data_IF_565241277828
#
_entry.id   IF_565241277828
#
_cell.length_a   1.000
_cell.length_b   1.000
_cell.length_c   1.000
_cell.angle_alpha   90.00
_cell.angle_beta   90.00
_cell.angle_gamma   90.00
#
_symmetry.space_group_name_H-M   'P 1'
#
loop_
_entity.id
_entity.type
_entity.pdbx_description
1 polymer ?
#
# COMPACT_ATOMS: atom_id res chain seq x y z
N UNK A 1 -18.32 18.90 21.46
CA UNK A 1 -16.46 17.77 21.77
C UNK A 1 -16.49 17.26 20.88
N UNK A 2 -15.06 17.83 20.40
CA UNK A 2 -13.92 17.04 19.29
C UNK A 2 -13.83 15.35 19.56
N UNK A 3 -14.32 14.66 18.85
CA UNK A 3 -14.24 13.12 18.90
C UNK A 3 -12.79 12.81 18.64
N UNK A 4 -11.96 11.98 19.24
CA UNK A 4 -10.77 12.00 19.22
C UNK A 4 -10.79 10.73 18.34
N UNK A 5 -10.01 11.49 16.86
CA UNK A 5 -9.65 10.36 16.27
C UNK A 5 -8.16 9.32 16.42
N UNK A 6 -8.57 7.96 17.02
CA UNK A 6 -7.63 7.19 17.00
C UNK A 6 -7.13 6.34 15.55
N UNK A 7 -5.82 6.67 14.97
CA UNK A 7 -5.53 6.22 13.72
C UNK A 7 -4.00 5.24 13.97
N UNK A 8 -4.13 4.33 13.23
CA UNK A 8 -3.19 3.25 12.99
C UNK A 8 -2.44 2.90 11.26
N UNK A 9 -0.92 3.32 11.34
CA UNK A 9 -0.56 3.15 10.52
C UNK A 9 0.66 2.34 9.99
N UNK A 10 0.43 1.70 8.85
CA UNK A 10 1.69 0.55 8.58
C UNK A 10 1.96 1.04 7.38
N UNK A 11 3.27 0.08 6.81
CA UNK A 11 4.36 -0.04 5.71
C UNK A 11 4.47 -0.89 5.92
N UNK A 12 4.34 -1.23 4.13
CA UNK A 12 5.27 -2.94 3.49
C UNK A 12 5.94 -2.20 2.62
N UNK A 13 7.53 -2.55 2.94
CA UNK A 13 8.80 -2.96 1.73
C UNK A 13 8.99 -4.30 1.53
N UNK A 14 8.68 -5.02 0.38
CA UNK A 14 8.88 -5.53 0.07
C UNK A 14 9.49 -6.07 -1.73
N UNK A 15 11.06 -5.96 -1.08
CA UNK A 15 12.61 -6.17 -2.22
C UNK A 15 12.37 -7.48 -2.95
N UNK A 16 12.26 -6.97 -4.42
CA UNK A 16 12.03 -7.97 -5.39
C UNK A 16 13.24 -7.87 -6.15
N UNK A 17 14.00 -8.76 -6.57
CA UNK A 17 15.21 -8.60 -7.44
C UNK A 17 15.16 -7.78 -8.71
N UNK A 18 13.68 -7.53 -9.12
CA UNK A 18 13.66 -6.44 -10.00
C UNK A 18 13.03 -4.71 -9.78
N UNK A 19 12.37 -5.10 -8.74
CA UNK A 19 11.38 -3.77 -8.54
C UNK A 19 11.44 -3.64 -6.99
N UNK A 20 11.45 -2.74 -6.35
CA UNK A 20 10.58 -2.19 -5.07
C UNK A 20 9.05 -2.10 -5.51
N UNK A 21 8.81 -2.96 -4.27
CA UNK A 21 7.30 -2.94 -3.60
C UNK A 21 6.60 -2.04 -2.83
N UNK A 22 6.29 -0.80 -2.63
CA UNK A 22 6.11 -0.21 -0.96
C UNK A 22 4.65 0.15 -1.18
N UNK A 23 3.89 -0.69 -0.11
CA UNK A 23 2.53 0.01 0.73
C UNK A 23 2.43 0.99 1.58
N UNK A 24 1.41 1.21 1.89
CA UNK A 24 0.85 1.95 3.10
C UNK A 24 -0.72 1.70 3.59
N UNK A 25 -1.05 1.49 4.42
CA UNK A 25 -2.54 1.22 5.24
C UNK A 25 -2.46 2.05 6.47
N UNK A 26 -3.69 2.78 6.43
CA UNK A 26 -4.30 3.58 7.78
C UNK A 26 -5.35 3.02 7.98
N UNK A 27 -5.50 2.96 8.99
CA UNK A 27 -6.90 2.14 9.83
C UNK A 27 -7.28 3.16 10.87
N UNK A 28 -8.62 3.08 10.70
CA UNK A 28 -9.06 4.50 11.85
C UNK A 28 -10.00 3.40 13.13
N UNK A 29 -9.73 3.23 14.14
CA UNK A 29 -10.24 2.39 15.31
C UNK A 29 -11.45 3.38 15.91
N UNK A 30 -12.84 2.56 15.79
CA UNK A 30 -13.84 3.30 16.14
C UNK A 30 -14.91 2.37 17.02
N UNK A 31 -15.84 2.66 17.93
CA UNK A 31 -16.66 1.39 18.75
C UNK A 31 -17.59 1.22 17.97
N UNK A 32 -18.03 -0.40 17.42
CA UNK A 32 -19.09 -0.48 17.08
C UNK A 32 -19.83 -1.93 17.67
N UNK A 33 -21.24 -2.08 17.23
CA UNK A 33 -21.64 -3.39 17.48
C UNK A 33 -21.37 -4.44 16.83
N UNK A 34 -21.30 -5.45 17.17
CA UNK A 34 -20.75 -6.47 16.16
C UNK A 34 -22.27 -7.39 16.34
N UNK A 35 -22.20 -8.73 15.26
CA UNK A 35 -23.08 -9.77 14.82
C UNK A 35 -24.19 -10.11 16.28
N UNK A 36 -23.23 -10.36 17.16
CA UNK A 36 -24.00 -10.78 18.73
C UNK A 36 -24.69 -9.79 19.46
N UNK A 37 -24.12 -8.18 19.32
CA UNK A 37 -24.98 -6.90 20.15
C UNK A 37 -23.86 -6.72 21.01
N UNK A 38 -22.38 -7.08 20.88
CA UNK A 38 -21.87 -6.32 21.90
C UNK A 38 -21.28 -5.31 21.11
N UNK A 39 -20.54 -4.04 22.26
CA UNK A 39 -19.94 -3.21 22.05
C UNK A 39 -18.20 -3.76 21.98
N UNK A 40 -17.64 -3.18 20.55
CA UNK A 40 -16.58 -3.93 20.33
C UNK A 40 -15.61 -2.67 19.86
N UNK A 41 -14.73 -2.89 19.33
CA UNK A 41 -13.30 -2.18 18.78
C UNK A 41 -13.46 -2.81 17.84
N UNK A 42 -13.78 -1.56 16.50
CA UNK A 42 -13.99 -1.39 14.89
C UNK A 42 -12.35 -1.02 14.13
N UNK A 43 -12.19 -1.82 13.13
CA UNK A 43 -11.03 -1.06 12.30
C UNK A 43 -11.05 -0.58 10.98
N UNK A 44 -11.46 0.33 10.24
CA UNK A 44 -11.93 0.72 8.72
C UNK A 44 -10.40 1.05 8.44
N UNK A 45 -10.23 0.53 7.06
CA UNK A 45 -9.40 1.77 6.75
C UNK A 45 -9.46 2.41 5.82
N UNK A 46 -9.15 3.54 5.67
CA UNK A 46 -9.68 4.73 5.32
C UNK A 46 -8.48 4.93 4.31
N UNK A 47 -7.24 4.59 4.08
CA UNK A 47 -5.98 4.45 2.96
C UNK A 47 -5.46 3.58 2.89
N UNK A 48 -5.75 3.32 1.60
CA UNK A 48 -4.89 1.44 0.75
C UNK A 48 -3.86 2.34 -0.43
N UNK A 49 -2.91 2.35 -0.03
CA UNK A 49 -1.37 2.94 -1.39
C UNK A 49 -0.67 1.38 -1.41
N UNK A 50 -0.08 1.57 -2.86
CA UNK A 50 0.68 0.42 -3.24
C UNK A 50 1.82 1.14 -4.43
N UNK A 51 2.76 1.26 -4.51
CA UNK A 51 3.90 1.58 -5.41
C UNK A 51 4.84 0.60 -5.86
N UNK A 52 4.88 0.62 -7.15
CA UNK A 52 5.74 -0.20 -8.04
C UNK A 52 6.70 0.60 -8.84
N UNK A 53 7.99 0.33 -8.18
CA UNK A 53 8.84 0.83 -9.04
C UNK A 53 9.96 -0.11 -9.13
N UNK A 54 10.64 -0.06 -10.76
CA UNK A 54 11.39 -0.72 -11.39
C UNK A 54 13.06 -0.73 -10.75
N UNK A 55 13.58 -1.41 -10.76
CA UNK A 55 15.17 -0.48 -9.93
C UNK A 55 16.07 -0.36 -11.54
N UNK A 56 15.75 -0.92 -12.25
CA UNK A 56 16.23 -0.74 -14.09
C UNK A 56 15.09 0.91 -14.76
N UNK A 57 15.71 1.89 -14.27
CA UNK A 57 14.70 2.65 -14.89
C UNK A 57 15.32 3.47 -16.14
N UNK A 58 16.52 2.69 -16.73
CA UNK A 58 17.25 2.95 -17.87
C UNK A 58 16.35 2.27 -18.96
N UNK A 59 16.20 0.77 -18.84
CA UNK A 59 16.25 -0.20 -19.79
C UNK A 59 14.48 -0.75 -19.11
N UNK A 60 13.79 -0.42 -18.11
CA UNK A 60 12.49 -0.51 -17.74
C UNK A 60 11.40 0.20 -17.20
N UNK A 61 11.50 1.30 -17.77
CA UNK A 61 10.79 2.86 -17.15
C UNK A 61 9.35 2.27 -16.42
N UNK A 62 9.14 1.83 -15.25
CA UNK A 62 8.34 0.88 -14.71
C UNK A 62 7.71 1.98 -13.33
N UNK A 63 6.88 2.96 -13.43
CA UNK A 63 6.02 3.57 -12.41
C UNK A 63 4.99 3.37 -12.37
N UNK A 64 4.19 2.45 -11.01
CA UNK A 64 2.70 2.43 -10.83
C UNK A 64 2.79 2.69 -9.41
N UNK A 65 1.71 3.64 -9.57
CA UNK A 65 1.02 3.97 -7.87
C UNK A 65 -0.50 3.51 -8.30
N UNK A 66 -1.05 2.98 -7.42
CA UNK A 66 -2.30 2.78 -6.82
C UNK A 66 -2.55 3.39 -5.57
N UNK A 67 -3.85 4.01 -5.36
CA UNK A 67 -4.58 4.41 -4.37
C UNK A 67 -5.92 4.44 -4.22
N UNK A 68 -6.49 3.94 -3.02
CA UNK A 68 -7.90 3.76 -2.40
C UNK A 68 -7.94 4.59 -1.67
N UNK A 69 -9.40 5.51 -1.19
CA UNK A 69 -9.60 6.13 -0.56
C UNK A 69 -11.25 5.64 0.06
N UNK A 70 -11.31 5.64 1.27
CA UNK A 70 -12.75 5.21 2.14
C UNK A 70 -12.86 5.39 3.22
N UNK A 71 -13.41 6.45 3.08
CA UNK A 71 -14.11 7.57 3.77
C UNK A 71 -15.20 6.67 4.50
N UNK A 72 -16.36 5.87 3.64
CA UNK A 72 -17.15 5.03 3.51
C UNK A 72 -16.79 3.61 3.04
N UNK A 73 -15.58 3.26 2.87
CA UNK A 73 -15.51 2.29 2.46
C UNK A 73 -15.47 0.76 3.36
N UNK A 74 -16.28 0.10 2.87
CA UNK A 74 -16.52 -1.72 3.80
C UNK A 74 -15.25 -2.48 3.77
N UNK A 75 -14.28 -2.18 3.65
CA UNK A 75 -13.12 -2.66 3.69
C UNK A 75 -12.44 -2.20 5.36
N UNK A 76 -12.80 -3.20 5.97
CA UNK A 76 -12.17 -2.82 7.27
C UNK A 76 -11.55 -4.48 7.98
N UNK A 77 -10.38 -4.05 8.80
CA UNK A 77 -10.33 -5.45 9.65
C UNK A 77 -11.12 -5.94 10.57
N UNK A 78 -11.03 -7.56 10.47
CA UNK A 78 -12.22 -8.21 11.44
C UNK A 78 -11.72 -8.72 12.66
N UNK A 79 -10.93 -7.53 13.08
CA UNK A 79 -10.59 -7.59 14.79
C UNK A 79 -12.12 -6.69 15.69
N UNK A 80 -12.10 -7.59 16.77
CA UNK A 80 -13.05 -6.50 17.37
C UNK A 80 -12.02 -5.68 19.01
N UNK A 81 -10.98 -5.27 18.47
CA UNK A 81 -10.02 -6.09 19.08
C UNK A 81 -8.68 -5.37 19.22
N UNK A 82 -7.99 -4.22 19.44
CA UNK A 82 -6.83 -3.40 19.16
C UNK A 82 -5.42 -4.55 19.50
N UNK A 83 -5.76 -5.73 20.92
CA UNK A 83 -4.45 -7.20 20.71
C UNK A 83 -4.53 -7.70 19.36
N UNK A 84 -5.70 -7.99 19.13
CA UNK A 84 -6.11 -9.29 18.29
C UNK A 84 -5.84 -8.38 16.36
N UNK A 85 -6.13 -7.18 16.83
CA UNK A 85 -5.54 -5.83 15.83
C UNK A 85 -4.14 -6.12 15.40
N UNK A 86 -3.84 -5.50 16.09
CA UNK A 86 -2.16 -5.87 16.46
C UNK A 86 -1.57 -7.20 15.69
N UNK A 87 -2.00 -8.32 16.55
CA UNK A 87 -1.59 -9.25 16.42
C UNK A 87 -1.83 -10.09 15.13
N UNK A 88 -2.57 -9.85 14.46
CA UNK A 88 -3.05 -10.10 13.01
C UNK A 88 -1.50 -9.61 12.33
N UNK A 89 -0.84 -8.47 12.17
CA UNK A 89 -0.29 -7.77 11.52
C UNK A 89 1.15 -8.47 12.35
N UNK A 90 0.85 -9.06 13.04
CA UNK A 90 2.46 -10.02 13.43
C UNK A 90 2.37 -11.21 12.70
N UNK A 91 1.29 -12.12 12.39
CA UNK A 91 1.09 -13.44 11.34
C UNK A 91 1.63 -13.34 10.05
N UNK A 92 1.94 -14.84 9.53
CA UNK A 92 2.85 -14.63 7.99
C UNK A 92 1.92 -13.93 7.23
N UNK A 93 0.62 -13.35 7.12
CA UNK A 93 -0.42 -13.14 6.04
C UNK A 93 -0.19 -11.67 5.99
N UNK A 94 0.48 -11.03 7.36
CA UNK A 94 0.69 -9.46 7.22
C UNK A 94 2.17 -9.38 7.52
N UNK A 95 3.23 -10.35 7.77
CA UNK A 95 4.58 -10.00 7.96
C UNK A 95 5.39 -9.34 7.81
N UNK A 96 5.14 -8.94 6.38
CA UNK A 96 6.18 -7.83 5.93
C UNK A 96 5.46 -5.98 6.01
N UNK A 97 4.45 -6.25 6.96
CA UNK A 97 3.63 -4.53 7.52
C UNK A 97 4.46 -4.45 8.86
N UNK A 98 4.74 -3.49 8.78
CA UNK A 98 5.23 -2.97 10.15
C UNK A 98 4.52 -1.93 10.29
N UNK A 99 4.01 -1.34 11.85
CA UNK A 99 3.46 -0.12 12.29
C UNK A 99 4.69 1.07 11.93
N UNK A 100 3.95 1.97 12.15
CA UNK A 100 4.74 3.19 11.70
C UNK A 100 4.17 3.96 12.25
N UNK A 101 4.77 5.58 12.47
CA UNK A 101 4.54 6.76 13.00
C UNK A 101 3.63 7.46 11.89
N UNK A 102 2.79 8.38 12.10
CA UNK A 102 2.44 9.41 10.89
C UNK A 102 2.94 10.04 10.17
N UNK A 103 4.06 10.63 10.79
CA UNK A 103 5.02 11.14 10.14
C UNK A 103 5.68 10.53 9.03
N UNK A 104 5.92 8.93 9.28
CA UNK A 104 6.62 8.50 8.19
C UNK A 104 6.01 7.84 7.28
N UNK A 105 4.79 7.57 7.75
CA UNK A 105 3.40 7.33 6.99
C UNK A 105 3.43 8.58 6.02
N UNK A 106 3.34 9.84 6.55
CA UNK A 106 2.96 10.76 5.34
C UNK A 106 4.26 11.31 4.68
N UNK A 107 5.18 10.88 4.74
CA UNK A 107 6.46 11.27 4.52
C UNK A 107 6.70 10.33 3.56
N UNK A 108 6.91 9.15 3.63
CA UNK A 108 6.65 8.33 2.41
C UNK A 108 5.58 7.96 1.57
N UNK A 109 4.38 8.38 1.67
CA UNK A 109 3.48 8.89 1.17
C UNK A 109 3.76 9.91 -0.05
N UNK A 110 4.13 11.17 0.58
CA UNK A 110 4.48 12.29 -0.22
C UNK A 110 5.22 11.59 -1.48
N UNK A 111 6.71 11.35 -1.06
CA UNK A 111 7.55 11.18 -1.84
C UNK A 111 7.33 10.13 -2.77
N UNK A 112 6.21 8.99 -2.37
CA UNK A 112 6.00 8.00 -3.72
C UNK A 112 5.16 8.23 -4.33
N UNK A 113 4.33 9.35 -3.90
CA UNK A 113 3.64 10.52 -4.87
C UNK A 113 4.15 11.15 -6.41
N UNK A 114 5.15 11.80 -5.79
CA UNK A 114 5.47 12.68 -5.94
C UNK A 114 6.51 11.66 -7.13
N UNK A 115 7.34 10.70 -6.94
CA UNK A 115 8.26 10.14 -7.88
C UNK A 115 7.25 9.47 -9.07
N UNK A 116 5.84 9.08 -8.54
CA UNK A 116 4.57 8.72 -9.60
C UNK A 116 4.63 9.77 -10.42
N UNK A 117 4.23 11.06 -9.82
CA UNK A 117 3.90 12.54 -10.55
C UNK A 117 5.05 12.53 -11.80
N UNK A 118 6.52 12.78 -11.49
CA UNK A 118 7.52 12.69 -12.01
C UNK A 118 7.28 12.06 -13.35
N UNK A 119 6.88 10.61 -13.35
CA UNK A 119 6.62 9.39 -14.56
C UNK A 119 5.08 9.04 -14.86
N UNK A 120 4.37 9.75 -14.61
CA UNK A 120 3.17 9.83 -14.59
C UNK A 120 2.72 9.92 -16.57
N UNK A 121 3.23 10.57 -17.20
CA UNK A 121 3.53 10.51 -18.16
C UNK A 121 4.49 10.06 -19.18
N UNK A 122 3.91 9.36 -20.18
CA UNK A 122 4.90 8.57 -21.28
C UNK A 122 5.61 9.78 -22.15
N UNK A 123 7.21 10.13 -22.26
CA UNK A 123 7.48 10.22 -23.31
C UNK A 123 7.31 9.59 -24.51
N UNK A 124 6.22 10.00 -25.35
CA UNK A 124 6.31 9.34 -26.27
C UNK A 124 6.96 9.69 -27.56
N UNK A 125 7.56 10.06 -27.23
CA UNK A 125 8.85 10.42 -28.83
C UNK A 125 10.38 10.05 -28.47
N UNK A 126 10.29 9.36 -27.21
CA UNK A 126 11.23 8.03 -26.70
C UNK A 126 11.02 6.60 -27.13
N UNK A 127 9.68 6.63 -27.69
CA UNK A 127 9.49 5.35 -27.94
C UNK A 127 10.11 4.54 -29.04
N UNK A 128 10.93 3.28 -29.38
CA UNK A 128 11.66 2.63 -30.10
C UNK A 128 10.47 1.98 -30.87
N UNK A 129 10.33 2.51 -32.11
CA UNK A 129 10.10 1.82 -33.46
C UNK A 129 10.15 0.16 -33.77
N UNK A 130 11.29 -0.22 -33.02
CA UNK A 130 12.05 -1.64 -33.73
C UNK A 130 12.49 -1.95 -32.94
N UNK A 131 12.04 -2.91 -32.04
CA UNK A 131 12.92 -4.01 -30.76
C UNK A 131 13.81 -5.22 -31.25
N UNK A 132 14.61 -4.65 -30.91
CA UNK A 132 15.90 -5.53 -31.29
C UNK A 132 15.94 -6.83 -29.77
N UNK A 133 15.00 -7.48 -29.93
CA UNK A 133 15.31 -8.53 -29.05
C UNK A 133 15.31 -9.84 -29.24
N UNK A 134 15.83 -10.57 -29.18
CA UNK A 134 16.42 -12.17 -29.66
C UNK A 134 15.34 -13.26 -28.83
N UNK A 135 14.06 -13.08 -29.56
CA UNK A 135 13.42 -14.24 -28.72
C UNK A 135 14.04 -15.88 -28.79
N UNK A 136 14.63 -16.00 -27.47
CA UNK A 136 14.80 -17.33 -27.73
C UNK A 136 13.68 -18.59 -27.33
N UNK A 137 12.98 -19.18 -28.09
CA UNK A 137 12.08 -20.19 -27.72
C UNK A 137 13.15 -21.66 -27.07
N UNK A 138 12.17 -21.46 -26.02
CA UNK A 138 12.59 -22.61 -25.37
C UNK A 138 11.98 -24.02 -25.66
N UNK A 139 12.69 -24.87 -26.81
CA UNK A 139 11.99 -26.09 -27.18
C UNK A 139 12.11 -27.45 -25.63
N UNK A 140 11.49 -28.12 -25.06
CA UNK A 140 11.10 -28.54 -24.50
C UNK A 140 11.62 -29.79 -24.46
#
# INVERSE_FOLDING_TARGET
MSKIITLHYFISKIEHSAFHEIKGRLYNEYESINYYGDRVRSFKCLEDFNCHISKDQEHYESVRFKIDFGKDSCTGHWADNLKDFKADFAKKVFADWEPCTRKEYESLRKELFEIYQQKMFLDIDTIKTIQDYTVKILTR
#
